data_IF_940591241737
#
_entry.id   IF_940591241737
#
_cell.length_a   1.000
_cell.length_b   1.000
_cell.length_c   1.000
_cell.angle_alpha   90.00
_cell.angle_beta   90.00
_cell.angle_gamma   90.00
#
_symmetry.space_group_name_H-M   'P 1'
#
loop_
_entity.id
_entity.type
_entity.pdbx_description
1 polymer ?
#
# COMPACT_ATOMS: atom_id res chain seq x y z
N UNK A 1 5.46 17.42 8.52
CA UNK A 1 5.32 15.77 8.42
C UNK A 1 5.30 15.17 7.21
N UNK A 2 5.83 14.01 6.62
CA UNK A 2 5.64 13.34 5.27
C UNK A 2 4.05 13.00 5.44
N UNK A 3 2.75 12.56 4.23
CA UNK A 3 2.05 11.96 4.50
C UNK A 3 2.12 10.33 5.31
N UNK A 4 2.89 9.69 4.87
CA UNK A 4 2.85 8.66 6.09
C UNK A 4 3.38 8.61 7.43
N UNK A 5 3.61 10.01 8.06
CA UNK A 5 4.03 10.82 9.27
C UNK A 5 2.55 10.34 9.86
N UNK A 6 1.88 11.45 9.18
CA UNK A 6 0.42 11.44 9.44
C UNK A 6 -0.53 10.49 9.61
N UNK A 7 -0.23 9.50 8.89
CA UNK A 7 -1.00 8.46 8.87
C UNK A 7 -0.75 7.43 10.13
N UNK A 8 0.58 7.41 10.28
CA UNK A 8 1.29 6.76 11.71
C UNK A 8 0.29 7.25 12.74
N UNK A 9 0.91 8.98 12.84
CA UNK A 9 0.05 9.90 13.74
C UNK A 9 -1.45 9.48 14.16
N UNK A 10 -2.36 8.69 13.03
CA UNK A 10 -3.92 8.72 13.36
C UNK A 10 -4.30 7.14 13.27
N UNK A 11 -3.31 6.63 13.51
CA UNK A 11 -3.37 5.02 13.84
C UNK A 11 -3.61 4.38 12.59
N UNK A 12 -3.32 4.51 11.39
CA UNK A 12 -3.45 3.81 10.06
C UNK A 12 -2.87 2.71 10.23
N UNK A 13 -2.89 1.67 9.50
CA UNK A 13 -2.19 0.17 9.65
C UNK A 13 -1.34 -0.02 8.32
N UNK A 14 -1.51 0.62 7.45
CA UNK A 14 -0.79 0.65 6.30
C UNK A 14 -0.83 2.05 5.14
N UNK A 15 -0.20 2.01 4.25
CA UNK A 15 -0.26 2.88 3.08
C UNK A 15 0.14 1.81 1.75
N UNK A 16 -1.39 1.87 0.74
CA UNK A 16 -0.65 1.36 -0.46
C UNK A 16 -0.61 2.75 -1.71
N UNK A 17 0.37 2.40 -2.42
CA UNK A 17 0.73 2.81 -4.10
C UNK A 17 0.68 1.95 -4.92
N UNK A 18 0.04 2.48 -6.07
CA UNK A 18 0.43 2.01 -7.22
C UNK A 18 1.01 2.87 -8.64
N UNK A 19 2.51 2.17 -8.88
CA UNK A 19 3.45 3.06 -9.25
C UNK A 19 4.97 2.07 -9.38
N UNK A 20 5.78 2.88 -9.92
CA UNK A 20 7.28 2.45 -10.14
C UNK A 20 8.19 1.82 -9.11
N UNK A 21 8.43 1.11 -8.96
CA UNK A 21 9.03 0.09 -7.95
C UNK A 21 10.33 1.39 -7.50
N UNK A 22 11.39 2.04 -8.20
CA UNK A 22 12.42 2.31 -8.39
C UNK A 22 12.15 4.38 -7.60
N UNK A 23 10.90 4.42 -7.88
CA UNK A 23 10.44 5.66 -7.41
C UNK A 23 9.90 5.75 -5.38
N UNK A 24 9.73 4.21 -5.03
CA UNK A 24 8.84 4.30 -3.79
C UNK A 24 9.78 3.39 -2.86
N UNK A 25 10.61 2.59 -3.41
CA UNK A 25 11.26 1.71 -2.05
C UNK A 25 12.27 2.66 -1.53
N UNK A 26 12.82 3.45 -1.97
CA UNK A 26 13.83 4.62 -1.07
C UNK A 26 13.10 5.31 0.33
N UNK A 27 11.58 4.93 -0.14
CA UNK A 27 10.78 5.20 1.34
C UNK A 27 10.18 4.10 2.14
N UNK A 28 10.56 2.91 1.99
CA UNK A 28 10.38 1.84 2.83
C UNK A 28 9.19 1.17 2.44
N UNK A 29 8.78 1.55 0.65
CA UNK A 29 7.22 1.24 0.47
C UNK A 29 7.83 -0.57 -0.73
N UNK A 30 7.56 -1.52 -0.05
CA UNK A 30 7.66 -2.91 -0.68
C UNK A 30 5.94 -3.51 -1.73
N UNK A 31 6.41 -4.11 -2.55
CA UNK A 31 6.20 -5.34 -3.21
C UNK A 31 4.48 -5.56 -2.08
N UNK A 32 3.07 -5.32 -2.36
CA UNK A 32 2.18 -5.83 -2.00
C UNK A 32 2.25 -6.92 -1.06
N UNK A 33 2.56 -8.19 -2.16
CA UNK A 33 2.43 -9.61 -2.52
C UNK A 33 3.10 -10.27 -1.09
N UNK A 34 3.98 -9.38 -0.89
CA UNK A 34 4.57 -10.18 0.53
C UNK A 34 4.13 -9.95 1.97
N UNK A 35 3.17 -9.26 1.88
CA UNK A 35 2.16 -9.21 3.26
C UNK A 35 0.69 -9.45 2.48
N UNK A 36 0.21 -10.84 1.48
CA UNK A 36 -0.90 -11.13 1.18
C UNK A 36 -2.06 -10.21 0.63
N UNK A 37 -1.45 -8.94 0.34
CA UNK A 37 -2.28 -7.77 -0.10
C UNK A 37 -2.57 -7.72 -1.35
N UNK A 38 -3.76 -8.14 -2.16
CA UNK A 38 -3.77 -8.17 -3.61
C UNK A 38 -4.22 -7.10 -4.02
N UNK A 39 -3.58 -6.47 -5.18
CA UNK A 39 -4.22 -5.90 -6.11
C UNK A 39 -5.46 -5.89 -7.13
N UNK A 40 -6.69 -4.68 -6.58
CA UNK A 40 -7.66 -4.96 -7.56
C UNK A 40 -7.58 -4.81 -8.97
N UNK A 41 -6.31 -4.56 -9.42
CA UNK A 41 -6.09 -3.94 -10.50
C UNK A 41 -4.96 -5.27 -11.44
N UNK A 42 -5.28 -5.06 -13.06
CA UNK A 42 -4.23 -5.76 -14.14
C UNK A 42 -2.94 -5.37 -14.19
N UNK A 43 -2.26 -5.18 -13.29
CA UNK A 43 -1.04 -4.48 -12.98
C UNK A 43 0.26 -5.57 -12.60
N UNK A 44 1.55 -5.48 -13.35
CA UNK A 44 2.62 -6.33 -12.78
C UNK A 44 2.92 -6.07 -11.06
N UNK A 45 3.31 -7.55 -10.66
CA UNK A 45 2.76 -7.48 -9.01
C UNK A 45 3.94 -6.86 -8.27
N UNK A 46 4.67 -6.38 -8.56
CA UNK A 46 5.82 -5.33 -8.33
C UNK A 46 5.56 -3.93 -8.15
N UNK A 47 4.47 -2.86 -8.99
CA UNK A 47 3.93 -1.74 -9.09
C UNK A 47 2.80 -1.45 -8.06
N UNK A 48 2.05 -2.74 -7.48
CA UNK A 48 1.37 -2.56 -6.57
C UNK A 48 2.33 -2.68 -5.20
N UNK A 49 2.28 -1.79 -4.33
CA UNK A 49 3.27 -1.86 -2.92
C UNK A 49 2.47 -0.67 -1.95
N UNK A 50 3.12 -1.65 -0.57
CA UNK A 50 2.63 -1.31 0.66
C UNK A 50 3.91 -0.60 1.10
N UNK A 51 3.22 0.21 2.25
CA UNK A 51 4.10 0.36 3.62
C UNK A 51 3.44 0.33 4.88
N UNK A 52 3.81 -0.64 5.65
CA UNK A 52 3.48 -1.13 7.07
C UNK A 52 3.71 0.28 8.31
N UNK A 53 2.74 0.53 8.85
CA UNK A 53 2.68 1.52 9.65
C UNK A 53 2.97 1.33 10.99
N UNK A 54 3.44 2.01 12.06
CA UNK A 54 3.16 1.43 13.56
C UNK A 54 2.10 1.02 13.69
N UNK A 55 0.54 0.77 13.37
CA UNK A 55 -0.42 0.32 13.57
C UNK A 55 -0.43 -1.25 12.84
N UNK A 56 0.51 -1.60 12.10
CA UNK A 56 -0.04 -2.76 11.41
C UNK A 56 -0.36 -4.17 11.68
N UNK A 57 -1.10 -4.92 12.04
CA UNK A 57 -1.07 -6.21 12.36
C UNK A 57 -0.90 -7.13 11.03
N UNK A 58 -0.66 -8.48 11.04
CA UNK A 58 -0.66 -9.23 9.81
C UNK A 58 -2.01 -10.00 9.47
N UNK A 59 -3.33 -9.74 10.42
CA UNK A 59 -4.58 -9.44 10.33
C UNK A 59 -5.26 -8.95 8.92
N UNK A 60 -4.18 -7.63 8.12
CA UNK A 60 -4.73 -6.66 7.15
C UNK A 60 -4.15 -7.14 5.86
N UNK A 61 -4.74 -8.49 5.60
CA UNK A 61 -4.73 -9.63 4.26
C UNK A 61 -5.89 -9.40 3.39
N UNK A 62 -5.72 -9.61 2.15
CA UNK A 62 -6.51 -9.88 1.34
C UNK A 62 -6.76 -8.86 -0.13
N UNK A 63 -7.57 -8.78 -0.75
CA UNK A 63 -7.82 -7.48 -1.59
C UNK A 63 -8.18 -6.26 -1.28
N UNK A 64 -7.33 -4.92 -1.98
CA UNK A 64 -8.10 -3.71 -1.88
C UNK A 64 -8.88 -3.50 -2.48
N UNK A 65 -10.01 -2.80 -1.49
CA UNK A 65 -11.24 -2.16 -1.67
C UNK A 65 -11.17 -0.99 -1.67
N UNK A 66 -11.57 0.25 -3.07
CA UNK A 66 -10.69 1.77 -2.97
C UNK A 66 -12.54 2.01 -3.48
N UNK A 67 -12.47 3.36 -2.55
CA UNK A 67 -13.87 4.02 -2.61
C UNK A 67 -14.20 3.99 -4.23
N UNK A 68 -15.37 4.30 -3.99
CA UNK A 68 -15.87 4.81 -5.15
C UNK A 68 -15.57 5.62 -6.54
N UNK A 69 -15.49 5.45 -7.55
CA UNK A 69 -14.54 6.56 -8.04
C UNK A 69 -13.33 6.13 -8.86
N UNK A 70 -12.56 5.11 -8.11
CA UNK A 70 -11.72 4.34 -8.49
C UNK A 70 -11.42 2.81 -9.21
N UNK A 71 -11.40 3.05 -10.55
CA UNK A 71 -12.08 2.33 -11.35
C UNK A 71 -11.12 1.58 -12.51
N UNK A 72 -10.39 2.70 -12.67
CA UNK A 72 -9.25 1.99 -13.83
C UNK A 72 -8.17 2.61 -13.30
N UNK A 73 -6.57 2.36 -14.06
CA UNK A 73 -5.46 2.82 -13.98
C UNK A 73 -4.66 1.80 -14.88
#
# INVERSE_FOLDING_TARGET
>A
MSPPQLADNRGEALVVVLGYPKLYHPFGFQAAINYQIECPFNVPEDFFMVKPLLGYEDKYQGKVIYPPGVHNV
#
